data_IF_545790114684
#
_entry.id   IF_545790114684
#
_cell.length_a   1.000
_cell.length_b   1.000
_cell.length_c   1.000
_cell.angle_alpha   90.00
_cell.angle_beta   90.00
_cell.angle_gamma   90.00
#
_symmetry.space_group_name_H-M   'P 1'
#
loop_
_entity.id
_entity.type
_entity.pdbx_description
1 polymer ?
#
# COMPACT_ATOMS: atom_id res chain seq x y z
N UNK A 1 18.04 -6.89 0.69
CA UNK A 1 18.44 -7.01 -0.22
C UNK A 1 19.99 -6.76 0.11
N UNK A 2 21.05 -6.96 -0.79
CA UNK A 2 22.67 -6.73 -0.89
C UNK A 2 22.70 -5.06 -1.25
N UNK A 3 23.21 -3.96 -1.06
CA UNK A 3 23.52 -2.70 -2.05
C UNK A 3 23.80 -2.88 -2.69
N UNK A 4 22.47 -1.98 -4.10
CA UNK A 4 22.81 -2.38 -5.38
C UNK A 4 23.83 -1.31 -6.36
N UNK A 5 24.37 -2.10 -6.88
CA UNK A 5 25.79 -1.16 -7.40
C UNK A 5 25.25 0.12 -8.53
N UNK A 6 26.18 0.93 -8.44
CA UNK A 6 25.60 2.55 -8.83
C UNK A 6 25.32 1.76 -10.65
N UNK A 7 26.41 0.97 -10.94
CA UNK A 7 26.33 0.94 -12.44
C UNK A 7 25.27 -0.36 -12.72
N UNK A 8 24.67 -1.03 -12.01
CA UNK A 8 23.74 -1.71 -12.24
C UNK A 8 22.11 -1.14 -12.45
N UNK A 9 21.92 0.10 -11.43
CA UNK A 9 20.78 1.34 -11.49
C UNK A 9 20.97 2.28 -12.94
N UNK A 10 21.94 2.43 -13.51
CA UNK A 10 22.07 2.65 -14.44
C UNK A 10 21.77 1.94 -15.79
N UNK A 11 22.02 0.74 -15.58
CA UNK A 11 21.42 -0.24 -16.43
C UNK A 11 20.01 -0.56 -16.87
N UNK A 12 19.99 -0.86 -15.47
CA UNK A 12 18.07 -0.17 -15.47
C UNK A 12 17.16 0.92 -15.71
N UNK A 13 17.67 2.11 -15.47
CA UNK A 13 17.21 3.53 -16.26
C UNK A 13 16.99 2.90 -17.64
N UNK A 14 17.94 2.70 -18.16
CA UNK A 14 18.11 2.62 -20.07
C UNK A 14 16.98 1.93 -20.41
N UNK A 15 16.28 1.02 -19.33
CA UNK A 15 15.29 -0.06 -19.74
C UNK A 15 13.86 0.96 -19.27
N UNK A 16 12.91 1.32 -20.29
CA UNK A 16 11.92 2.11 -19.74
C UNK A 16 10.93 1.47 -18.98
N UNK A 17 10.90 0.41 -19.24
CA UNK A 17 9.30 -0.93 -19.24
C UNK A 17 9.86 -1.12 -17.54
N UNK A 18 11.13 -1.27 -16.90
CA UNK A 18 11.03 -1.46 -15.50
C UNK A 18 10.93 -0.31 -14.45
N UNK A 19 10.58 1.26 -14.96
CA UNK A 19 10.30 2.08 -14.36
C UNK A 19 9.23 2.53 -14.02
N UNK A 20 9.16 2.38 -12.28
CA UNK A 20 7.81 3.13 -12.09
C UNK A 20 7.74 4.09 -10.99
N UNK A 21 6.99 5.28 -11.48
CA UNK A 21 7.35 6.27 -10.68
C UNK A 21 5.96 6.24 -9.21
N UNK A 22 6.17 6.14 -8.03
CA UNK A 22 5.14 6.01 -6.92
C UNK A 22 5.02 7.29 -6.28
N UNK A 23 4.41 8.07 -5.89
CA UNK A 23 3.94 8.45 -4.50
C UNK A 23 3.73 7.98 -3.48
N UNK A 24 3.96 8.24 -2.36
CA UNK A 24 3.26 8.28 -1.01
C UNK A 24 2.49 9.48 -0.65
N UNK A 25 0.89 9.09 -0.50
CA UNK A 25 -0.16 10.31 0.11
C UNK A 25 -0.95 9.56 1.44
N UNK A 26 -0.56 10.60 2.30
CA UNK A 26 -1.11 10.11 3.34
C UNK A 26 -1.80 11.71 4.57
N UNK A 27 -2.40 11.12 5.15
CA UNK A 27 -2.73 12.49 6.26
C UNK A 27 -1.43 12.65 6.42
N UNK A 28 -1.26 13.78 8.07
CA UNK A 28 -0.45 13.82 8.81
C UNK A 28 -0.49 12.89 9.74
N UNK A 29 0.90 12.58 10.56
CA UNK A 29 1.23 11.40 11.48
C UNK A 29 0.05 10.08 11.26
N UNK A 30 0.16 9.67 9.95
CA UNK A 30 -0.22 8.24 9.23
C UNK A 30 0.38 7.26 9.27
N UNK A 31 2.03 7.85 9.39
CA UNK A 31 3.31 6.97 9.13
C UNK A 31 3.56 6.88 8.02
N UNK A 32 3.41 8.06 6.85
CA UNK A 32 3.96 7.88 5.62
C UNK A 32 5.17 8.19 5.35
N UNK A 33 5.96 8.79 6.41
CA UNK A 33 7.72 9.06 6.88
C UNK A 33 8.44 7.44 7.49
N UNK A 34 7.71 7.18 8.09
CA UNK A 34 8.07 5.84 8.80
C UNK A 34 7.99 4.92 7.59
N UNK A 35 6.90 4.50 6.68
CA UNK A 35 6.45 3.71 5.43
C UNK A 35 7.86 3.61 4.95
N UNK A 36 8.11 5.00 4.36
CA UNK A 36 8.81 5.43 3.47
C UNK A 36 10.46 4.91 3.48
N UNK A 37 10.88 5.39 5.33
CA UNK A 37 12.10 4.38 6.26
C UNK A 37 12.10 3.18 5.34
N UNK A 38 11.08 2.70 5.61
CA UNK A 38 10.80 1.10 5.76
C UNK A 38 11.15 0.61 4.31
N UNK A 39 10.89 1.21 3.51
CA UNK A 39 11.45 0.86 1.96
C UNK A 39 12.62 0.80 2.00
N UNK A 40 12.89 2.01 2.26
CA UNK A 40 14.88 2.58 1.98
C UNK A 40 15.73 1.19 3.03
N UNK A 41 15.38 0.93 3.33
CA UNK A 41 15.92 -0.03 4.91
C UNK A 41 16.15 -1.55 4.08
N UNK A 42 15.05 -1.65 3.23
CA UNK A 42 14.90 -3.00 2.46
C UNK A 42 16.00 -3.05 1.53
N UNK A 43 16.15 -2.43 0.82
CA UNK A 43 16.76 -1.40 -0.20
C UNK A 43 18.68 -1.37 0.10
N UNK A 44 18.54 -2.10 1.73
CA UNK A 44 20.05 -1.43 2.46
C UNK A 44 20.70 -0.03 2.04
N UNK A 45 19.53 0.90 1.63
CA UNK A 45 20.51 2.32 1.71
C UNK A 45 20.44 2.40 3.09
N UNK A 46 19.70 2.38 4.20
CA UNK A 46 19.68 2.48 5.46
C UNK A 46 19.60 0.93 6.52
N UNK A 47 20.55 1.87 7.48
CA UNK A 47 20.33 0.06 8.42
C UNK A 47 18.96 -0.15 9.01
N UNK A 48 18.39 -1.43 9.09
CA UNK A 48 16.63 -1.60 9.94
C UNK A 48 16.53 -1.52 10.95
N UNK A 49 17.55 -0.89 11.77
CA UNK A 49 17.50 -0.34 13.24
C UNK A 49 17.38 1.34 12.82
N UNK A 50 17.87 1.92 11.92
CA UNK A 50 17.86 3.44 12.29
C UNK A 50 16.30 3.67 11.51
N UNK A 51 15.97 2.53 10.82
CA UNK A 51 14.64 2.98 9.85
C UNK A 51 13.17 3.49 10.37
N UNK A 52 12.84 4.41 10.40
CA UNK A 52 11.19 4.87 10.94
C UNK A 52 12.29 5.70 12.14
N UNK A 53 12.98 5.79 12.19
CA UNK A 53 13.62 7.23 13.37
C UNK A 53 14.30 8.29 13.22
N UNK A 54 14.80 7.85 11.99
CA UNK A 54 15.75 9.00 11.33
C UNK A 54 14.80 9.69 10.17
N UNK A 55 13.99 9.11 9.49
CA UNK A 55 13.13 9.90 8.81
C UNK A 55 14.18 10.47 7.76
N UNK A 56 14.76 9.68 6.97
CA UNK A 56 15.33 9.89 6.02
C UNK A 56 15.24 11.25 4.75
N UNK A 57 14.04 11.25 4.29
CA UNK A 57 13.70 11.82 3.42
C UNK A 57 13.10 13.29 4.16
N UNK A 58 13.47 13.47 5.39
CA UNK A 58 13.54 14.73 5.75
C UNK A 58 14.81 15.61 6.34
N UNK A 59 15.35 15.52 5.31
CA UNK A 59 16.34 15.92 5.13
C UNK A 59 17.37 17.34 5.74
N UNK A 60 15.91 18.25 5.98
CA UNK A 60 15.99 19.59 5.95
C UNK A 60 15.51 19.98 7.73
N UNK A 61 16.42 20.78 8.41
CA UNK A 61 16.31 21.06 9.52
C UNK A 61 14.71 21.02 10.62
N UNK A 62 14.11 21.85 9.30
CA UNK A 62 12.66 22.81 10.10
C UNK A 62 12.08 21.49 10.36
N UNK A 63 11.97 20.58 8.76
CA UNK A 63 11.26 19.37 8.86
C UNK A 63 11.87 18.44 10.14
N UNK A 64 12.83 18.19 10.37
CA UNK A 64 12.99 17.24 11.64
C UNK A 64 12.80 17.96 12.52
N UNK A 65 13.13 19.36 13.36
CA UNK A 65 12.15 19.72 14.62
C UNK A 65 10.71 19.74 14.62
N UNK A 66 9.70 20.07 13.67
CA UNK A 66 8.62 20.25 13.39
C UNK A 66 7.94 18.81 13.04
N UNK A 67 8.69 17.77 13.14
CA UNK A 67 8.18 16.47 12.67
C UNK A 67 7.55 15.77 11.52
N UNK A 68 7.31 17.32 10.36
CA UNK A 68 6.32 17.07 9.42
C UNK A 68 7.37 17.13 7.77
N UNK A 69 6.97 15.90 7.27
CA UNK A 69 7.39 16.88 5.63
C UNK A 69 6.69 17.77 5.25
N UNK A 70 7.89 18.69 4.83
CA UNK A 70 7.55 19.90 3.96
C UNK A 70 7.75 19.96 2.60
N UNK A 71 8.64 19.46 2.14
CA UNK A 71 9.05 19.02 0.77
C UNK A 71 9.37 17.71 -0.26
N UNK A 72 8.98 17.65 -1.17
CA UNK A 72 9.08 16.01 -1.79
C UNK A 72 10.35 16.12 -2.18
N UNK A 73 10.88 15.12 -1.47
CA UNK A 73 11.91 14.03 -1.89
C UNK A 73 11.97 12.88 -2.35
N UNK A 74 12.93 12.73 -3.37
CA UNK A 74 12.88 11.36 -4.37
C UNK A 74 13.63 10.75 -4.05
N UNK A 75 13.51 9.46 -4.10
CA UNK A 75 14.43 8.05 -3.89
C UNK A 75 14.06 7.08 -4.99
N UNK A 76 15.23 7.00 -5.64
CA UNK A 76 15.14 5.14 -6.60
C UNK A 76 15.39 3.85 -5.43
N UNK A 77 14.63 3.22 -5.70
CA UNK A 77 14.53 2.09 -4.79
C UNK A 77 14.81 0.42 -6.27
N UNK A 78 15.76 -0.04 -5.71
CA UNK A 78 15.41 -1.05 -6.87
C UNK A 78 15.07 -2.70 -6.68
N UNK A 79 13.89 -3.04 -6.80
CA UNK A 79 12.91 -4.12 -6.29
C UNK A 79 13.26 -5.54 -7.78
N UNK A 80 13.56 -6.59 -6.98
CA UNK A 80 13.52 -7.85 -8.01
C UNK A 80 12.30 -8.95 -7.90
N UNK A 81 11.34 -8.73 -8.70
CA UNK A 81 10.58 -9.65 -8.48
C UNK A 81 10.28 -10.87 -9.11
N UNK A 82 10.63 -12.16 -8.67
CA UNK A 82 11.07 -13.42 -9.12
C UNK A 82 12.45 -12.98 -10.54
N UNK A 83 12.24 -13.40 -11.55
CA UNK A 83 13.20 -12.75 -12.71
C UNK A 83 13.25 -11.39 -13.19
N UNK A 84 12.20 -10.60 -13.09
CA UNK A 84 12.25 -9.56 -13.33
C UNK A 84 12.87 -8.43 -12.66
N UNK A 85 13.69 -7.20 -12.83
CA UNK A 85 14.02 -5.78 -11.82
C UNK A 85 13.37 -4.83 -12.05
N UNK A 86 13.20 -4.11 -11.55
CA UNK A 86 12.11 -2.79 -11.41
C UNK A 86 12.98 -1.91 -10.62
N UNK A 87 13.10 -0.72 -11.19
CA UNK A 87 13.35 0.88 -11.10
C UNK A 87 12.51 1.55 -10.46
N UNK A 88 11.86 1.52 -9.02
CA UNK A 88 10.99 2.15 -8.24
C UNK A 88 11.28 3.51 -7.52
N UNK A 89 10.99 4.43 -8.42
CA UNK A 89 11.04 6.03 -8.36
C UNK A 89 10.13 6.13 -6.72
N UNK A 90 10.51 6.46 -5.78
CA UNK A 90 9.68 7.10 -4.61
C UNK A 90 9.84 8.54 -4.20
N UNK A 91 8.73 9.03 -4.89
CA UNK A 91 8.56 10.32 -4.18
C UNK A 91 7.73 10.34 -2.76
N UNK A 92 7.62 11.18 -1.64
CA UNK A 92 7.51 11.26 -0.77
C UNK A 92 6.80 12.66 -0.46
N UNK A 93 5.62 13.09 -0.53
CA UNK A 93 4.69 13.78 -0.72
C UNK A 93 4.45 14.50 0.75
N UNK A 94 4.50 16.12 0.80
CA UNK A 94 4.08 16.18 2.13
C UNK A 94 2.26 15.88 2.43
N UNK A 95 2.39 15.88 3.72
CA UNK A 95 1.01 15.04 4.52
C UNK A 95 0.02 16.31 4.99
N UNK A 96 0.83 17.27 4.69
CA UNK A 96 -0.27 18.84 5.39
C UNK A 96 -0.75 19.99 4.45
N UNK A 97 -2.15 20.06 4.66
CA UNK A 97 -3.24 20.38 3.35
C UNK A 97 -2.32 22.14 3.35
N UNK A 98 -1.77 22.69 4.11
CA UNK A 98 -0.70 24.04 3.42
C UNK A 98 -0.41 23.84 2.29
N UNK A 99 0.79 22.68 1.93
CA UNK A 99 1.55 22.48 1.14
C UNK A 99 0.82 21.79 0.24
N UNK A 100 -0.75 21.43 0.03
CA UNK A 100 -1.51 21.41 -1.38
C UNK A 100 -1.35 20.97 -2.56
N UNK A 101 -0.52 22.35 -3.13
CA UNK A 101 -0.08 22.50 -4.37
C UNK A 101 1.27 21.68 -4.62
N UNK A 102 2.36 21.11 -3.55
CA UNK A 102 3.28 20.72 -3.54
C UNK A 102 2.77 19.14 -4.19
N UNK A 103 1.88 18.46 -3.08
CA UNK A 103 1.12 17.31 -3.18
C UNK A 103 0.62 17.16 -4.74
N UNK A 104 0.08 18.02 -5.49
CA UNK A 104 -0.51 17.89 -6.94
C UNK A 104 0.34 17.92 -7.78
N UNK A 105 1.30 18.49 -7.67
CA UNK A 105 2.65 18.53 -8.26
C UNK A 105 3.36 16.95 -8.35
N UNK A 106 3.86 16.52 -7.28
CA UNK A 106 3.96 15.00 -6.96
C UNK A 106 3.44 14.26 -7.45
N UNK A 107 1.63 14.10 -7.67
CA UNK A 107 0.96 12.91 -8.12
C UNK A 107 1.12 13.60 -9.52
N UNK A 108 1.63 14.70 -10.23
CA UNK A 108 1.70 14.59 -11.63
C UNK A 108 2.26 13.86 -12.13
N UNK A 109 3.55 13.68 -11.34
CA UNK A 109 4.90 13.40 -11.83
C UNK A 109 4.64 12.02 -12.09
N UNK A 110 4.09 11.50 -11.05
CA UNK A 110 3.73 9.54 -10.74
C UNK A 110 3.19 9.05 -11.21
N UNK A 111 3.35 7.57 -11.80
CA UNK A 111 2.23 6.81 -12.26
C UNK A 111 1.13 6.15 -11.51
N UNK A 112 1.35 6.31 -10.25
CA UNK A 112 0.74 5.92 -9.45
C UNK A 112 0.67 6.45 -7.79
N UNK A 113 0.18 5.66 -6.85
CA UNK A 113 0.39 6.20 -5.53
C UNK A 113 -0.10 5.87 -4.54
N UNK A 114 0.63 5.54 -3.54
CA UNK A 114 0.33 4.21 -2.20
C UNK A 114 -0.47 5.11 -1.16
N UNK A 115 -1.85 4.89 -1.19
CA UNK A 115 -2.51 6.17 0.05
C UNK A 115 -2.54 5.60 1.37
N UNK A 116 -1.56 5.90 2.48
CA UNK A 116 -1.70 5.43 3.57
C UNK A 116 -2.88 5.95 4.18
N UNK A 117 -3.58 4.78 5.21
CA UNK A 117 -4.63 5.34 6.17
C UNK A 117 -4.13 4.19 7.08
N UNK A 118 -4.69 5.25 8.51
CA UNK A 118 -4.62 4.54 9.88
C UNK A 118 -5.43 3.53 10.10
N UNK A 119 -5.30 2.26 11.04
CA UNK A 119 -6.27 1.41 11.25
C UNK A 119 -6.70 2.01 12.61
N UNK A 120 -6.31 2.84 13.09
CA UNK A 120 -6.61 3.16 14.69
C UNK A 120 -8.03 4.93 14.30
N UNK A 121 -7.71 5.68 13.63
CA UNK A 121 -8.03 6.91 13.34
C UNK A 121 -9.50 6.73 11.88
N UNK A 122 -8.88 5.90 10.86
CA UNK A 122 -9.62 5.60 9.30
C UNK A 122 -9.74 6.43 9.13
N UNK A 123 -10.75 6.78 8.01
CA UNK A 123 -10.84 7.63 6.53
C UNK A 123 -11.20 9.08 7.60
N UNK A 124 -10.04 10.09 7.53
CA UNK A 124 -10.37 11.22 7.66
C UNK A 124 -10.80 12.14 6.36
N UNK A 125 -11.19 13.57 6.68
CA UNK A 125 -11.77 14.36 5.90
C UNK A 125 -10.04 14.60 5.27
N UNK A 126 -9.13 14.53 5.26
CA UNK A 126 -7.63 14.80 4.45
C UNK A 126 -7.48 13.76 3.80
N UNK A 127 -7.78 12.57 4.28
CA UNK A 127 -7.62 11.37 3.09
C UNK A 127 -8.64 11.17 2.38
N UNK A 128 -9.79 11.87 2.25
CA UNK A 128 -11.02 12.22 1.22
C UNK A 128 -9.76 13.11 0.45
N UNK A 129 -10.26 14.50 1.11
CA UNK A 129 -9.19 15.26 -0.44
C UNK A 129 -8.12 14.42 -1.15
N UNK A 130 -6.98 13.90 -0.56
CA UNK A 130 -5.80 13.06 -1.01
C UNK A 130 -6.42 12.30 -1.85
N UNK A 131 -7.32 11.46 -2.16
CA UNK A 131 -8.63 10.53 -2.77
C UNK A 131 -9.00 11.30 -3.79
N UNK A 132 -9.53 12.32 -3.66
CA UNK A 132 -10.06 13.43 -5.17
C UNK A 132 -8.50 13.72 -5.68
N UNK A 133 -7.91 13.66 -4.98
CA UNK A 133 -6.49 14.63 -5.93
C UNK A 133 -5.90 13.20 -6.76
N UNK A 134 -5.82 12.21 -6.25
CA UNK A 134 -5.39 10.56 -6.93
C UNK A 134 -6.35 10.85 -8.27
N UNK A 135 -7.71 10.83 -8.00
CA UNK A 135 -8.91 10.69 -8.73
C UNK A 135 -8.93 11.54 -9.89
N UNK A 136 -8.34 12.96 -9.52
CA UNK A 136 -8.63 13.93 -11.04
C UNK A 136 -7.37 13.84 -11.59
N UNK A 137 -6.17 13.32 -11.08
CA UNK A 137 -4.99 12.75 -11.87
C UNK A 137 -4.75 11.61 -12.33
N UNK A 138 -6.28 10.61 -12.25
CA UNK A 138 -6.19 9.69 -12.90
C UNK A 138 -5.30 8.70 -12.92
N UNK A 139 -4.27 9.16 -11.64
CA UNK A 139 -3.42 8.06 -11.01
C UNK A 139 -4.08 6.81 -10.19
N UNK A 140 -3.57 5.56 -10.34
CA UNK A 140 -3.98 4.31 -9.38
C UNK A 140 -3.20 4.13 -8.25
N UNK A 141 -4.24 4.36 -7.71
CA UNK A 141 -4.17 4.11 -6.00
C UNK A 141 -3.70 2.70 -5.69
N UNK A 142 -2.87 1.96 -4.49
CA UNK A 142 -2.73 1.19 -3.19
C UNK A 142 -2.39 1.88 -2.29
N UNK A 143 -3.99 0.75 -1.48
CA UNK A 143 -4.31 1.61 -0.24
C UNK A 143 -3.63 0.37 0.62
N UNK A 144 -2.31 1.07 1.74
CA UNK A 144 -1.73 0.40 2.69
C UNK A 144 -2.82 1.36 4.15
N UNK A 145 -3.49 -0.14 4.66
CA UNK A 145 -3.61 0.37 6.02
C UNK A 145 -2.44 -0.23 6.81
N UNK A 146 -2.06 0.90 7.78
CA UNK A 146 -1.40 1.34 8.61
C UNK A 146 -1.38 1.36 10.51
N UNK A 147 -0.48 1.13 11.18
CA UNK A 147 -0.95 0.71 12.22
C UNK A 147 -1.57 0.06 13.24
N UNK A 148 -1.63 -1.10 12.34
CA UNK A 148 -1.98 -2.32 13.06
C UNK A 148 -1.99 -2.88 13.70
N UNK A 149 -0.56 -2.59 14.79
CA UNK A 149 0.20 -2.78 15.82
C UNK A 149 -0.58 -2.20 16.81
N UNK A 150 -1.37 -0.85 16.58
CA UNK A 150 -2.02 0.16 17.35
C UNK A 150 -3.76 -0.58 18.07
N UNK A 151 -4.03 -1.72 16.85
CA UNK A 151 -5.48 -2.35 17.35
C UNK A 151 -4.83 -3.28 18.03
N UNK A 152 -3.90 -4.14 17.85
CA UNK A 152 -3.29 -5.51 19.01
C UNK A 152 -2.75 -4.49 20.69
N UNK A 153 -1.81 -3.69 20.59
CA UNK A 153 -1.35 -3.19 21.29
C UNK A 153 -2.46 -2.31 22.86
N UNK A 154 -3.12 -0.92 21.88
CA UNK A 154 -3.51 -0.06 22.61
C UNK A 154 -4.70 -0.54 23.04
N UNK A 155 -5.55 -0.76 21.73
CA UNK A 155 -7.17 -1.18 21.95
C UNK A 155 -7.32 -2.32 22.33
N UNK A 156 -6.23 -3.56 22.11
CA UNK A 156 -6.31 -4.97 22.35
C UNK A 156 -7.63 -5.81 22.12
N UNK A 157 -8.30 -5.61 20.73
CA UNK A 157 -9.25 -6.09 20.18
C UNK A 157 -9.19 -7.45 19.65
N UNK A 158 -9.79 -8.25 20.09
CA UNK A 158 -9.84 -9.52 19.11
C UNK A 158 -9.49 -9.63 18.14
N UNK A 159 -9.01 -10.76 17.62
CA UNK A 159 -8.55 -11.15 15.99
C UNK A 159 -10.00 -11.13 15.19
N UNK A 160 -10.62 -11.15 15.75
CA UNK A 160 -12.39 -11.06 15.03
C UNK A 160 -13.32 -9.60 14.63
N UNK A 161 -13.05 -8.84 15.60
CA UNK A 161 -13.05 -7.30 16.28
C UNK A 161 -12.63 -6.84 15.26
N UNK A 162 -11.05 -6.56 14.97
CA UNK A 162 -10.05 -6.21 14.58
C UNK A 162 -10.40 -6.59 12.87
N UNK A 163 -11.13 -7.67 12.74
CA UNK A 163 -11.68 -8.18 10.77
C UNK A 163 -12.39 -7.56 10.57
N UNK A 164 -13.30 -7.19 11.61
CA UNK A 164 -14.55 -6.09 11.21
C UNK A 164 -14.34 -4.88 11.44
N UNK A 165 -13.29 -3.94 12.19
CA UNK A 165 -12.80 -2.73 11.63
C UNK A 165 -12.22 -2.32 10.77
N UNK A 166 -11.55 -3.48 10.23
CA UNK A 166 -10.52 -3.13 8.74
C UNK A 166 -11.63 -3.34 7.57
N UNK A 167 -12.72 -4.00 8.12
CA UNK A 167 -13.75 -4.23 6.87
C UNK A 167 -14.71 -2.94 7.06
N UNK A 168 -14.95 -2.36 7.98
CA UNK A 168 -15.47 -1.06 8.53
C UNK A 168 -14.60 -0.12 7.50
N UNK A 169 -13.37 -0.03 7.66
CA UNK A 169 -12.69 1.27 6.96
C UNK A 169 -12.47 0.78 5.44
N UNK A 170 -12.86 -0.40 4.85
CA UNK A 170 -12.84 -0.43 3.77
C UNK A 170 -14.08 -0.10 2.93
N UNK A 171 -15.03 -0.15 3.57
CA UNK A 171 -16.29 0.08 3.19
C UNK A 171 -16.52 1.74 3.03
N UNK A 172 -15.68 2.41 4.18
CA UNK A 172 -16.11 3.89 4.67
C UNK A 172 -14.69 4.28 2.94
N UNK A 173 -13.60 3.90 2.76
CA UNK A 173 -12.76 4.28 1.72
C UNK A 173 -13.50 3.67 0.09
N UNK A 174 -14.17 2.70 0.33
CA UNK A 174 -14.95 2.55 -0.99
C UNK A 174 -16.10 3.61 -1.39
N UNK A 175 -16.90 3.87 0.19
CA UNK A 175 -17.87 4.75 -0.67
C UNK A 175 -16.92 6.28 -0.89
N UNK A 176 -16.51 6.60 -0.05
CA UNK A 176 -16.04 7.80 -1.06
C UNK A 176 -15.10 7.78 -2.46
N UNK A 177 -14.88 6.49 -2.95
CA UNK A 177 -13.96 6.38 -4.20
C UNK A 177 -15.58 6.58 -4.96
N UNK A 178 -17.14 5.40 -4.79
CA UNK A 178 -18.07 5.64 -5.54
C UNK A 178 -18.36 6.70 -5.59
N UNK A 179 -19.14 7.80 -4.49
CA UNK A 179 -19.05 9.03 -4.42
C UNK A 179 -18.26 9.58 -5.49
N UNK A 180 -17.05 9.73 -5.92
CA UNK A 180 -16.35 10.42 -6.35
C UNK A 180 -16.52 9.96 -8.67
N UNK A 181 -16.53 8.26 -8.33
CA UNK A 181 -17.15 8.01 -9.62
C UNK A 181 -18.45 8.44 -9.83
N UNK A 182 -19.53 8.18 -9.23
CA UNK A 182 -20.50 8.80 -9.52
C UNK A 182 -20.63 9.94 -9.58
N UNK A 183 -19.71 10.99 -9.15
CA UNK A 183 -19.82 12.49 -9.40
C UNK A 183 -19.08 12.09 -10.89
N UNK A 184 -18.29 11.88 -11.21
CA UNK A 184 -17.57 11.91 -12.67
C UNK A 184 -18.22 11.08 -14.06
N UNK A 185 -19.27 10.10 -13.89
CA UNK A 185 -20.48 9.41 -14.68
C UNK A 185 -21.40 10.60 -14.84
N UNK A 186 -21.91 11.38 -13.80
CA UNK A 186 -22.85 12.40 -14.26
C UNK A 186 -22.04 13.85 -14.70
N UNK A 187 -20.74 14.21 -14.49
CA UNK A 187 -20.23 15.07 -15.21
C UNK A 187 -19.95 14.61 -16.71
N UNK A 188 -19.55 13.57 -17.46
CA UNK A 188 -19.17 12.91 -18.24
C UNK A 188 -20.47 12.80 -19.24
N UNK A 189 -21.98 12.44 -18.89
CA UNK A 189 -23.13 12.34 -19.44
C UNK A 189 -23.57 13.88 -19.79
N UNK A 190 -23.08 15.06 -18.56
CA UNK A 190 -23.89 16.09 -18.93
C UNK A 190 -23.35 16.53 -19.86
N UNK A 191 -21.93 16.90 -20.15
CA UNK A 191 -20.56 17.10 -21.36
C UNK A 191 -21.80 16.34 -22.74
N UNK A 192 -21.31 15.08 -22.42
CA UNK A 192 -22.49 14.42 -24.08
C UNK A 192 -23.79 14.78 -24.04
N UNK A 193 -24.67 15.55 -23.19
CA UNK A 193 -26.20 15.66 -23.53
C UNK A 193 -25.74 17.59 -24.19
N UNK A 194 -24.80 17.97 -23.35
CA UNK A 194 -24.62 19.49 -23.96
C UNK A 194 -24.22 19.19 -25.79
N UNK A 195 -23.08 18.15 -25.86
CA UNK A 195 -22.80 18.11 -26.93
C UNK A 195 -24.13 17.07 -27.80
N UNK A 196 -24.49 16.84 -27.82
CA UNK A 196 -26.27 16.10 -28.47
C UNK A 196 -26.82 17.13 -28.50
N UNK A 197 -27.53 17.77 -27.41
CA UNK A 197 -28.25 19.13 -27.56
C UNK A 197 -27.90 20.44 -28.79
N UNK A 198 -26.09 19.73 -29.32
CA UNK A 198 -25.95 21.14 -30.12
C UNK A 198 -26.15 20.42 -31.91
N UNK A 199 -26.62 18.90 -31.53
CA UNK A 199 -27.03 18.43 -33.00
C UNK A 199 -28.85 18.05 -33.09
N UNK A 200 -29.41 18.32 -32.31
CA UNK A 200 -30.37 17.82 -32.39
C UNK A 200 -31.32 18.92 -31.71
N UNK A 201 -31.83 19.80 -32.31
CA UNK A 201 -32.79 20.47 -32.44
C UNK A 201 -34.29 20.37 -32.81
N UNK A 202 -34.45 19.08 -32.21
CA UNK A 202 -35.65 18.77 -32.24
C UNK A 202 -36.97 17.61 -30.97
N UNK A 203 -38.26 17.80 -30.63
CA UNK A 203 -39.12 17.36 -29.80
C UNK A 203 -38.95 17.07 -28.88
N UNK A 204 -39.67 18.10 -27.95
CA UNK A 204 -39.94 18.16 -26.61
C UNK A 204 -41.14 16.82 -26.37
N UNK A 205 -40.62 15.78 -25.46
CA UNK A 205 -41.30 15.21 -25.28
C UNK A 205 -41.23 14.70 -23.47
N UNK A 206 -42.02 14.48 -22.69
CA UNK A 206 -41.72 14.30 -20.97
C UNK A 206 -41.09 12.87 -20.98
N UNK A 207 -40.15 12.64 -20.79
CA UNK A 207 -39.42 11.32 -20.35
C UNK A 207 -38.86 11.81 -18.76
N UNK A 208 -39.63 10.71 -18.14
CA UNK A 208 -38.88 10.58 -16.54
C UNK A 208 -37.91 9.56 -16.64
N UNK A 209 -36.32 10.51 -16.88
CA UNK A 209 -35.22 9.46 -16.67
C UNK A 209 -35.07 8.82 -15.89
N UNK A 210 -34.61 7.45 -15.63
CA UNK A 210 -34.77 6.87 -14.56
C UNK A 210 -33.04 6.54 -14.54
N UNK A 211 -32.52 7.48 -13.77
CA UNK A 211 -30.84 7.81 -13.29
C UNK A 211 -30.54 6.52 -13.28
N UNK A 212 -30.99 5.18 -12.99
CA UNK A 212 -30.68 4.10 -12.65
C UNK A 212 -30.23 3.29 -13.63
N UNK A 213 -30.92 2.73 -14.52
CA UNK A 213 -30.59 1.87 -15.52
C UNK A 213 -29.56 1.83 -16.62
N UNK A 214 -28.71 3.09 -16.26
CA UNK A 214 -27.31 3.37 -16.82
C UNK A 214 -25.82 3.33 -16.71
N UNK A 215 -26.23 2.90 -15.15
CA UNK A 215 -24.99 2.57 -14.51
C UNK A 215 -24.74 1.45 -14.40
N UNK A 216 -25.03 0.16 -15.26
CA UNK A 216 -24.45 -1.17 -15.36
C UNK A 216 -23.13 -1.53 -15.87
N UNK A 217 -23.02 -0.71 -16.97
CA UNK A 217 -22.65 -1.05 -18.18
C UNK A 217 -20.87 -0.50 -18.08
N UNK A 218 -20.47 0.90 -17.29
CA UNK A 218 -19.07 0.88 -16.78
C UNK A 218 -18.33 -0.05 -16.20
N UNK A 219 -17.22 -0.53 -16.89
CA UNK A 219 -16.65 -1.54 -16.07
C UNK A 219 -15.15 -0.77 -14.88
N UNK A 220 -16.04 -0.62 -13.44
CA UNK A 220 -15.73 -0.17 -12.38
C UNK A 220 -14.63 -0.69 -11.45
N UNK A 221 -14.64 -2.50 -11.65
CA UNK A 221 -14.12 -3.44 -11.21
C UNK A 221 -12.57 -2.83 -10.63
N UNK A 222 -11.56 -2.05 -11.71
CA UNK A 222 -10.75 -1.87 -11.20
C UNK A 222 -10.10 -0.45 -10.12
N UNK A 223 -11.34 0.30 -9.89
CA UNK A 223 -11.43 1.60 -9.26
C UNK A 223 -11.68 0.97 -7.59
N UNK A 224 -12.22 0.40 -7.07
CA UNK A 224 -12.99 -0.44 -5.82
C UNK A 224 -11.87 -1.11 -5.37
N UNK A 225 -11.30 -0.80 -3.96
CA UNK A 225 -10.55 -1.55 -2.98
C UNK A 225 -10.78 -2.54 -3.04
N UNK A 226 -10.08 -3.72 -3.00
CA UNK A 226 -10.99 -5.24 -2.07
C UNK A 226 -9.34 -5.57 -2.53
N UNK A 227 -8.89 -6.15 -1.21
CA UNK A 227 -7.63 -7.62 -1.12
C UNK A 227 -7.80 -8.24 -1.67
N UNK A 228 -8.83 -8.91 -2.58
CA UNK A 228 -7.98 -9.72 -3.05
C UNK A 228 -7.65 -9.68 -4.87
N UNK A 229 -7.93 -8.22 -5.20
CA UNK A 229 -7.07 -7.36 -6.62
C UNK A 229 -5.54 -7.30 -6.19
N UNK A 230 -5.31 -7.97 -4.49
CA UNK A 230 -3.99 -7.32 -4.22
C UNK A 230 -3.83 -5.96 -4.10
N UNK A 231 -4.67 -4.79 -4.54
CA UNK A 231 -5.18 -3.18 -4.27
C UNK A 231 -4.69 -2.89 -2.83
N UNK A 232 -4.66 -3.83 -1.62
CA UNK A 232 -4.67 -3.50 -0.04
C UNK A 232 -4.13 -4.09 0.53
N UNK A 233 -3.05 -3.28 1.12
CA UNK A 233 -1.75 -4.06 1.90
C UNK A 233 -1.95 -3.50 3.43
N UNK A 234 -1.63 -4.91 4.25
CA UNK A 234 -1.93 -4.72 5.78
C UNK A 234 -0.43 -4.33 6.37
N UNK A 235 -0.32 -3.52 7.23
CA UNK A 235 1.17 -2.71 7.48
C UNK A 235 1.29 -2.31 8.78
N UNK A 236 2.29 -2.46 9.40
CA UNK A 236 2.81 -2.15 10.62
C UNK A 236 4.74 -1.76 10.48
N UNK A 237 4.15 -0.02 9.94
CA UNK A 237 5.31 0.36 9.38
C UNK A 237 6.13 0.69 10.70
N UNK A 238 5.70 1.04 12.10
CA UNK A 238 6.09 0.83 13.42
C UNK A 238 7.43 -0.44 13.92
N UNK A 239 6.67 -1.46 13.64
CA UNK A 239 7.31 -3.16 13.71
C UNK A 239 7.79 -3.43 12.39
N UNK A 240 7.64 -2.87 11.69
CA UNK A 240 8.43 -3.21 10.24
C UNK A 240 8.25 -4.03 9.69
N UNK A 241 6.25 -4.73 9.49
CA UNK A 241 6.29 -5.84 9.16
C UNK A 241 4.98 -5.17 7.88
N UNK A 242 4.72 -5.79 7.06
CA UNK A 242 3.77 -5.98 6.10
C UNK A 242 3.26 -6.48 5.33
N UNK A 243 1.92 -6.71 4.93
CA UNK A 243 1.55 -8.20 4.51
C UNK A 243 0.13 -7.64 2.85
N UNK A 244 0.43 -8.14 2.15
CA UNK A 244 -1.21 -8.51 1.02
C UNK A 244 -1.68 -9.95 1.33
N UNK A 245 -2.58 -10.53 0.93
CA UNK A 245 -3.23 -11.33 0.79
C UNK A 245 -2.51 -12.47 -0.08
N UNK A 246 -1.95 -11.93 -0.97
CA UNK A 246 -1.11 -12.73 -1.92
C UNK A 246 0.23 -13.47 -0.79
N UNK A 247 0.68 -12.93 -0.59
CA UNK A 247 1.85 -13.70 0.35
C UNK A 247 1.42 -14.78 1.16
N UNK A 248 -0.16 -14.90 1.85
CA UNK A 248 -0.40 -15.92 2.77
C UNK A 248 -1.02 -16.75 1.81
N UNK A 249 -1.25 -16.64 0.41
CA UNK A 249 -2.38 -17.38 -0.54
C UNK A 249 -1.02 -18.50 -0.75
N UNK A 250 0.05 -17.74 -1.19
CA UNK A 250 1.69 -18.69 -1.76
C UNK A 250 1.66 -19.38 -0.42
N UNK A 251 1.95 -18.99 0.85
CA UNK A 251 2.11 -19.70 1.91
C UNK A 251 1.82 -20.67 2.61
N UNK A 252 0.28 -20.75 2.39
CA UNK A 252 -1.09 -21.85 2.72
C UNK A 252 -1.34 -22.36 1.25
N UNK A 253 -0.79 -21.93 0.27
CA UNK A 253 -0.98 -23.15 -1.01
C UNK A 253 -0.36 -24.16 -0.93
N UNK A 254 0.76 -24.06 -0.25
CA UNK A 254 2.38 -25.27 0.18
C UNK A 254 1.60 -26.11 1.06
N UNK A 255 1.15 -25.49 2.31
CA UNK A 255 0.86 -26.10 3.83
C UNK A 255 -0.63 -27.25 3.38
N UNK A 256 -1.74 -26.29 2.25
CA UNK A 256 -3.08 -26.85 2.44
C UNK A 256 -3.13 -27.54 1.50
N UNK A 257 -2.25 -27.53 0.08
CA UNK A 257 -2.28 -27.90 -1.19
C UNK A 257 -3.87 -27.48 -2.22
N UNK A 258 -4.06 -26.07 -1.86
CA UNK A 258 -5.01 -25.82 -2.96
C UNK A 258 -4.17 -24.33 -3.70
N UNK A 259 -4.80 -24.09 -4.80
CA UNK A 259 -4.17 -23.57 -5.94
C UNK A 259 -4.38 -21.88 -5.46
N UNK A 260 -3.45 -21.28 -5.50
CA UNK A 260 -3.01 -19.97 -4.95
C UNK A 260 -4.03 -19.16 -5.48
N UNK A 261 -4.89 -19.10 -6.49
CA UNK A 261 -5.69 -18.15 -6.72
C UNK A 261 -6.85 -18.45 -6.54
N UNK A 262 -7.60 -19.70 -5.66
CA UNK A 262 -8.74 -20.02 -4.96
C UNK A 262 -8.62 -19.37 -3.62
N UNK A 263 -7.50 -19.45 -3.04
CA UNK A 263 -6.95 -18.30 -1.82
C UNK A 263 -6.66 -17.57 -1.60
N UNK A 264 -6.62 -16.52 -3.18
CA UNK A 264 -6.64 -15.34 -3.21
C UNK A 264 -8.42 -14.51 -3.08
N UNK A 265 -8.86 -15.57 -3.46
CA UNK A 265 -10.49 -15.06 -3.72
C UNK A 265 -11.56 -15.61 -2.43
N UNK A 266 -10.63 -16.59 -1.33
CA UNK A 266 -11.20 -16.76 -0.55
C UNK A 266 -10.76 -16.79 1.02
N UNK A 267 -9.64 -15.77 1.25
CA UNK A 267 -8.63 -15.61 2.42
C UNK A 267 -9.47 -14.08 2.53
N UNK A 268 -10.08 -13.29 1.76
CA UNK A 268 -11.24 -12.48 2.45
C UNK A 268 -12.40 -12.89 1.95
N UNK A 269 -13.14 -12.24 2.83
CA UNK A 269 -14.92 -12.11 3.01
C UNK A 269 -15.01 -13.01 3.95
N UNK A 270 -16.59 -13.74 3.70
CA UNK A 270 -17.44 -14.67 5.04
C UNK A 270 -17.20 -16.17 4.30
N UNK A 271 -15.95 -16.44 3.86
CA UNK A 271 -15.55 -17.46 3.78
C UNK A 271 -14.81 -18.48 4.94
N UNK A 272 -15.27 -19.98 5.08
CA UNK A 272 -15.17 -20.87 6.25
C UNK A 272 -14.33 -22.11 5.82
N UNK A 273 -12.84 -22.36 6.58
CA UNK A 273 -12.54 -23.83 6.28
C UNK A 273 -13.66 -25.06 7.13
N UNK A 274 -13.69 -25.58 6.50
CA UNK A 274 -14.56 -26.85 7.86
C UNK A 274 -13.02 -27.92 7.55
N UNK A 275 -12.36 -27.87 8.67
CA UNK A 275 -11.30 -28.18 9.21
C UNK A 275 -10.85 -30.05 9.15
N UNK A 276 -12.66 -30.86 9.00
CA UNK A 276 -13.06 -31.93 8.35
C UNK A 276 -12.75 -32.35 7.36
N UNK A 277 -13.20 -31.34 6.51
CA UNK A 277 -13.27 -31.56 4.83
C UNK A 277 -12.35 -30.75 4.22
N UNK A 278 -11.29 -30.47 4.23
CA UNK A 278 -10.30 -29.05 3.99
C UNK A 278 -11.36 -28.36 2.71
N UNK A 279 -12.01 -27.69 3.06
CA UNK A 279 -12.84 -27.38 2.19
C UNK A 279 -13.34 -26.06 2.41
N UNK A 280 -13.04 -25.18 1.76
CA UNK A 280 -13.98 -23.89 1.63
C UNK A 280 -15.22 -23.67 1.02
N UNK A 281 -15.49 -23.41 2.20
CA UNK A 281 -17.54 -23.13 2.29
C UNK A 281 -17.82 -21.51 2.31
N UNK A 282 -18.78 -21.18 1.69
CA UNK A 282 -19.49 -20.05 2.23
C UNK A 282 -20.45 -19.80 3.04
N UNK A 283 -20.24 -19.16 4.29
CA UNK A 283 -21.16 -19.90 5.07
C UNK A 283 -21.88 -18.26 5.79
N UNK A 284 -22.85 -18.80 6.40
CA UNK A 284 -23.54 -18.00 6.95
C UNK A 284 -22.81 -17.05 9.01
N UNK A 285 -23.13 -16.29 8.89
CA UNK A 285 -22.09 -15.84 10.18
C UNK A 285 -23.16 -16.50 11.64
N UNK A 286 -24.30 -17.35 11.39
CA UNK A 286 -25.01 -17.43 12.48
C UNK A 286 -24.78 -18.62 13.29
N UNK A 287 -23.52 -19.19 12.75
CA UNK A 287 -23.23 -20.51 14.04
C UNK A 287 -21.30 -19.82 14.15
N UNK A 288 -21.36 -18.62 14.76
CA UNK A 288 -19.73 -18.06 15.76
C UNK A 288 -18.66 -18.72 14.68
N UNK A 289 -18.63 -18.81 13.76
CA UNK A 289 -17.65 -19.40 13.11
C UNK A 289 -16.39 -18.34 12.80
N UNK A 290 -15.24 -18.20 13.39
CA UNK A 290 -14.39 -17.41 12.59
C UNK A 290 -13.99 -17.55 11.03
N UNK A 291 -13.98 -16.36 10.16
CA UNK A 291 -13.49 -15.84 9.37
C UNK A 291 -12.30 -16.85 8.57
N UNK A 292 -11.87 -17.58 7.57
CA UNK A 292 -10.88 -17.43 6.83
C UNK A 292 -9.67 -16.69 7.50
N UNK A 293 -9.47 -15.44 7.14
CA UNK A 293 -8.71 -14.40 7.38
C UNK A 293 -8.03 -14.59 8.75
N UNK A 294 -8.99 -14.84 10.23
CA UNK A 294 -9.10 -14.67 11.41
C UNK A 294 -8.14 -15.72 11.52
N UNK A 295 -8.88 -16.67 10.97
CA UNK A 295 -7.82 -18.37 11.53
C UNK A 295 -6.77 -18.53 11.24
N UNK A 296 -6.44 -17.96 10.10
CA UNK A 296 -4.92 -18.43 9.35
C UNK A 296 -3.98 -16.90 9.55
N UNK A 297 -4.77 -15.88 9.55
CA UNK A 297 -3.53 -14.70 9.35
C UNK A 297 -3.85 -14.00 11.13
N UNK A 298 -4.66 -13.47 11.24
CA UNK A 298 -5.06 -12.53 12.60
C UNK A 298 -4.70 -13.09 13.55
N UNK A 299 -5.28 -14.77 13.71
CA UNK A 299 -5.03 -15.31 15.01
C UNK A 299 -3.24 -15.73 15.29
N UNK A 300 -2.49 -16.13 14.65
CA UNK A 300 -1.35 -16.05 14.29
C UNK A 300 -0.42 -14.67 14.28
N UNK A 301 -1.10 -13.61 13.68
CA UNK A 301 -0.32 -12.78 14.69
C UNK A 301 -0.32 -12.39 16.09
N UNK A 302 -2.00 -11.60 16.33
CA UNK A 302 -2.13 -12.08 17.67
C UNK A 302 -1.21 -13.01 19.29
N UNK A 303 -1.25 -14.06 18.34
CA UNK A 303 -0.44 -15.14 19.12
C UNK A 303 0.97 -14.53 19.31
N UNK A 304 1.59 -14.37 18.26
CA UNK A 304 2.86 -14.13 18.32
C UNK A 304 3.27 -12.40 18.99
N UNK A 305 2.02 -11.49 18.57
CA UNK A 305 2.35 -10.15 19.85
C UNK A 305 2.11 -10.53 21.12
N UNK A 306 0.94 -11.16 21.54
CA UNK A 306 0.79 -11.79 23.40
C UNK A 306 2.32 -12.43 23.61
N UNK A 307 2.84 -13.68 22.29
CA UNK A 307 4.02 -14.55 23.26
C UNK A 307 5.32 -13.43 23.71
N UNK A 308 5.46 -12.33 22.61
CA UNK A 308 6.53 -11.23 22.98
C UNK A 308 6.29 -10.63 24.18
N UNK A 309 5.11 -10.32 24.28
CA UNK A 309 4.01 -9.33 25.10
C UNK A 309 4.50 -9.68 26.56
N UNK A 310 4.16 -11.18 26.43
CA UNK A 310 4.19 -12.21 27.66
C UNK A 310 5.92 -12.48 28.41
N UNK A 311 6.80 -12.16 27.42
CA UNK A 311 8.04 -12.92 27.01
C UNK A 311 8.41 -14.72 27.25
N UNK A 312 6.79 -15.22 26.74
CA UNK A 312 7.02 -17.06 26.58
C UNK A 312 8.07 -17.20 25.30
N UNK A 313 8.95 -17.55 26.09
CA UNK A 313 10.25 -18.34 25.33
C UNK A 313 9.93 -19.44 24.28
N UNK A 314 9.48 -20.22 25.00
CA UNK A 314 8.89 -21.75 24.25
C UNK A 314 7.23 -21.21 23.34
N UNK A 315 6.81 -20.66 23.18
CA UNK A 315 5.51 -20.21 22.45
C UNK A 315 6.30 -19.51 21.04
N UNK A 316 7.24 -18.44 21.51
CA UNK A 316 8.15 -17.43 20.47
C UNK A 316 8.77 -18.58 19.11
N UNK A 317 9.85 -19.83 20.47
CA UNK A 317 10.44 -20.48 19.44
C UNK A 317 9.50 -21.59 18.49
N UNK A 318 8.43 -21.81 19.30
CA UNK A 318 7.41 -22.80 18.32
C UNK A 318 6.69 -21.90 17.17
N UNK A 319 6.52 -21.21 17.27
CA UNK A 319 5.81 -20.43 16.02
C UNK A 319 7.20 -19.89 14.99
N UNK A 320 8.41 -19.35 15.68
CA UNK A 320 9.55 -19.60 14.68
C UNK A 320 9.77 -20.54 13.98
N UNK A 321 9.69 -21.96 14.56
CA UNK A 321 10.16 -23.35 14.06
C UNK A 321 8.87 -23.40 12.95
N UNK A 322 7.14 -23.24 13.31
CA UNK A 322 6.52 -23.63 12.69
C UNK A 322 6.27 -22.48 11.03
N UNK A 323 6.86 -21.58 11.73
CA UNK A 323 7.40 -20.20 10.25
C UNK A 323 8.29 -20.68 9.82
N UNK A 324 9.25 -21.54 10.14
CA UNK A 324 10.77 -21.92 9.57
C UNK A 324 11.39 -20.42 9.13
N UNK A 325 11.79 -19.44 10.41
CA UNK A 325 12.36 -18.49 10.40
C UNK A 325 13.58 -18.86 11.23
N UNK A 326 14.60 -18.19 10.65
CA UNK A 326 16.41 -18.52 11.88
C UNK A 326 15.97 -17.14 12.54
N UNK A 327 15.83 -17.16 13.57
CA UNK A 327 16.35 -16.10 14.25
C UNK A 327 18.00 -16.11 14.82
N UNK A 328 18.27 -14.90 14.88
CA UNK A 328 19.94 -14.22 15.15
C UNK A 328 20.12 -14.54 16.88
N UNK A 329 20.81 -15.31 17.47
CA UNK A 329 20.77 -15.73 19.05
C UNK A 329 21.11 -14.23 19.69
N UNK A 330 21.59 -13.38 19.19
CA UNK A 330 22.17 -12.19 19.70
C UNK A 330 20.59 -11.20 19.49
N UNK A 331 19.29 -11.06 19.02
CA UNK A 331 18.12 -10.66 19.15
C UNK A 331 17.53 -10.71 19.79
N UNK A 332 17.40 -12.26 19.98
CA UNK A 332 16.54 -13.15 20.79
C UNK A 332 17.06 -12.75 22.68
N UNK A 333 18.09 -12.45 22.58
CA UNK A 333 18.55 -12.36 24.22
C UNK A 333 18.39 -10.29 24.48
N UNK A 334 17.72 -9.67 23.61
CA UNK A 334 17.76 -8.08 23.89
C UNK A 334 16.41 -8.01 25.07
N UNK A 335 16.95 -6.86 25.92
CA UNK A 335 15.63 -6.61 27.18
C UNK A 335 14.75 -5.83 26.20
N UNK A 336 14.64 -5.25 24.92
CA UNK A 336 13.43 -4.57 24.45
C UNK A 336 12.59 -5.77 23.46
N UNK A 337 11.44 -5.79 23.78
CA UNK A 337 10.38 -6.73 23.02
C UNK A 337 9.59 -6.37 21.98
N UNK A 338 10.17 -5.12 21.84
CA UNK A 338 10.11 -4.04 20.33
C UNK A 338 10.97 -4.56 19.54
N UNK A 339 12.48 -4.54 19.70
CA UNK A 339 13.11 -4.92 18.77
C UNK A 339 13.06 -6.84 18.67
N UNK A 340 13.13 -7.40 19.01
CA UNK A 340 12.59 -8.72 19.64
C UNK A 340 11.12 -8.71 18.11
N UNK A 341 10.51 -8.56 18.13
CA UNK A 341 9.07 -8.44 17.10
C UNK A 341 9.75 -8.09 15.74
N UNK A 342 10.46 -6.93 15.64
CA UNK A 342 10.78 -6.22 14.51
C UNK A 342 12.05 -6.82 13.91
N UNK A 343 12.72 -8.02 14.75
CA UNK A 343 13.64 -8.97 13.82
C UNK A 343 12.69 -10.00 13.59
N UNK A 344 11.76 -10.82 14.27
CA UNK A 344 11.08 -11.34 13.94
C UNK A 344 10.17 -11.11 12.32
N UNK A 345 9.53 -9.97 12.52
CA UNK A 345 8.53 -9.31 11.66
C UNK A 345 9.31 -9.32 10.45
N UNK A 346 10.38 -8.55 9.99
CA UNK A 346 11.08 -8.36 9.38
C UNK A 346 11.63 -9.32 8.43
N UNK A 347 11.88 -10.34 9.05
CA UNK A 347 12.35 -11.71 8.69
C UNK A 347 11.20 -12.17 7.89
N UNK A 348 9.99 -12.21 8.34
CA UNK A 348 8.56 -12.79 8.26
C UNK A 348 7.81 -12.24 7.14
N UNK A 349 7.51 -11.03 7.00
CA UNK A 349 6.55 -10.11 6.32
C UNK A 349 7.48 -9.20 5.81
N UNK A 350 8.60 -8.73 5.26
CA UNK A 350 8.91 -7.18 5.03
C UNK A 350 7.54 -6.85 4.24
N UNK A 351 7.65 -5.31 4.51
CA UNK A 351 6.52 -4.32 3.91
C UNK A 351 7.11 -3.85 3.06
N UNK A 352 8.51 -4.18 2.32
CA UNK A 352 8.63 -3.60 1.12
C UNK A 352 8.41 -4.81 0.43
N UNK A 353 8.37 -5.89 0.15
CA UNK A 353 7.57 -7.05 -0.91
C UNK A 353 6.48 -6.71 -0.81
N UNK A 354 5.37 -6.60 0.01
CA UNK A 354 3.90 -6.65 0.13
C UNK A 354 3.59 -5.31 -0.76
N UNK A 355 4.29 -4.10 0.05
CA UNK A 355 3.43 -3.04 -0.92
C UNK A 355 4.52 -2.99 -2.52
N UNK A 356 5.59 -3.02 -2.82
CA UNK A 356 6.02 -3.07 -4.08
C UNK A 356 5.34 -4.02 -4.90
N UNK A 357 5.44 -5.06 -4.47
CA UNK A 357 4.53 -6.04 -5.27
C UNK A 357 3.27 -6.22 -5.98
N UNK A 358 2.37 -4.98 -4.30
CA UNK A 358 0.99 -4.61 -4.80
C UNK A 358 1.29 -3.68 -5.55
N UNK A 359 2.25 -2.64 -6.03
CA UNK A 359 2.36 -1.10 -6.83
C UNK A 359 2.44 -2.20 -8.31
N UNK A 360 3.48 -2.99 -8.60
CA UNK A 360 3.67 -4.06 -9.50
C UNK A 360 2.72 -4.57 -10.22
N UNK A 361 1.44 -5.22 -9.22
CA UNK A 361 0.14 -5.93 -10.03
C UNK A 361 -0.59 -4.68 -10.60
N UNK A 362 -0.44 -4.03 -9.77
CA UNK A 362 -1.76 -2.71 -9.94
C UNK A 362 -1.41 -1.89 -10.94
N UNK A 363 -0.09 -1.67 -11.65
CA UNK A 363 0.53 -1.42 -13.00
C UNK A 363 0.46 -1.75 -14.44
N UNK A 364 0.72 -3.31 -13.63
CA UNK A 364 1.13 -4.13 -15.05
C UNK A 364 -0.07 -3.61 -16.35
N UNK A 365 -1.38 -3.11 -15.72
CA UNK A 365 -2.27 -3.14 -17.00
C UNK A 365 -2.28 -1.74 -17.76
N UNK A 366 -0.97 -0.68 -17.81
CA UNK A 366 -0.90 0.65 -17.87
C UNK A 366 0.42 0.70 -18.88
N UNK A 367 0.90 -0.42 -19.67
CA UNK A 367 1.68 -0.10 -20.87
C UNK A 367 1.30 0.49 -22.25
N UNK A 368 0.11 1.02 -22.07
CA UNK A 368 -1.19 1.44 -23.25
C UNK A 368 -0.74 2.97 -23.57
N UNK A 369 -0.42 3.74 -22.44
CA UNK A 369 -0.49 4.94 -22.59
C UNK A 369 0.56 6.08 -21.62
N UNK A 370 1.00 6.88 -22.87
CA UNK A 370 2.20 7.71 -22.77
C UNK A 370 2.81 8.28 -21.67
N UNK A 371 3.80 8.18 -21.47
CA UNK A 371 4.24 9.12 -20.48
C UNK A 371 5.81 8.29 -20.18
N UNK A 372 6.53 7.26 -20.28
CA UNK A 372 7.48 6.95 -19.46
C UNK A 372 9.05 7.88 -19.55
N UNK A 373 9.34 8.58 -21.20
CA UNK A 373 9.86 8.91 -21.35
C UNK A 373 10.79 9.85 -21.17
N UNK A 374 9.69 11.16 -20.24
CA UNK A 374 10.11 12.44 -19.82
C UNK A 374 10.94 12.54 -18.59
N UNK A 375 10.77 10.99 -17.56
CA UNK A 375 10.92 11.46 -16.28
C UNK A 375 12.76 11.22 -16.35
N UNK A 376 12.81 10.32 -17.26
CA UNK A 376 14.77 9.84 -16.82
C UNK A 376 15.27 10.78 -17.28
N UNK A 377 15.12 11.85 -18.17
CA UNK A 377 15.82 12.83 -18.53
C UNK A 377 16.08 14.03 -16.96
N UNK A 378 14.45 13.91 -16.96
CA UNK A 378 14.90 15.47 -15.68
C UNK A 378 15.12 15.30 -14.73
N UNK A 379 15.32 14.20 -13.85
CA UNK A 379 16.08 13.40 -12.66
C UNK A 379 17.49 13.28 -12.53
N UNK A 380 17.70 13.56 -14.09
CA UNK A 380 19.50 13.63 -14.14
C UNK A 380 19.83 15.03 -13.78
N UNK A 381 19.33 16.09 -14.46
CA UNK A 381 19.36 17.45 -14.15
C UNK A 381 19.38 18.56 -13.19
N UNK A 382 18.01 17.43 -12.35
CA UNK A 382 17.93 17.75 -10.59
C UNK A 382 18.93 17.37 -9.23
N UNK A 383 19.86 16.77 -9.84
CA UNK A 383 20.60 15.88 -9.13
C UNK A 383 22.37 17.12 -8.97
N UNK A 384 22.17 17.45 -9.62
CA UNK A 384 24.09 18.07 -9.32
C UNK A 384 23.72 19.55 -9.98
N UNK A 385 23.79 20.06 -9.45
CA UNK A 385 24.85 21.69 -9.97
C UNK A 385 25.68 21.99 -9.26
N UNK A 386 26.98 21.34 -9.95
CA UNK A 386 28.32 21.28 -9.54
C UNK A 386 29.12 21.24 -11.11
N UNK A 387 28.96 21.71 -12.05
CA UNK A 387 30.20 22.14 -12.78
C UNK A 387 29.72 22.79 -14.05
N UNK A 388 29.64 24.25 -13.75
CA UNK A 388 29.26 25.32 -14.50
C UNK A 388 30.06 26.31 -13.64
N UNK A 389 31.45 26.78 -13.76
CA UNK A 389 32.40 27.48 -13.64
C UNK A 389 33.74 26.82 -13.75
N UNK A 390 34.46 26.75 -14.63
CA UNK A 390 35.85 27.07 -15.52
C UNK A 390 35.71 26.74 -16.58
N UNK A 391 36.15 28.01 -17.44
CA UNK A 391 36.93 27.70 -18.83
C UNK A 391 36.50 28.43 -20.20
N UNK A 392 35.76 29.44 -20.25
CA UNK A 392 35.79 30.27 -21.54
C UNK A 392 36.56 31.55 -21.26
N UNK A 393 37.76 32.03 -22.03
CA UNK A 393 38.27 33.35 -22.26
C UNK A 393 39.40 33.99 -20.82
#
# INVERSE_FOLDING_TARGET
MVLTSVGKMVGLQKKTSGIRNICILAHVDHGKTTLADCLISSNGIISSRLAGKLRYLDSREDEQIRGITMKSSAISLHFVKGEQEYLINLIDSPGHVDFSSEVSTAVRLCDGCIIVVDAVEGVCPQTQAVLRQAWLENIRPVLVINKIDRLIVELKLTPQEAYLHLKNILEQINAVTGALFTSKVLEERAEKETENESISDTAAGDQIYDWSAGLEDTDDSHLYFSPDHGNVVFASAIDGWGFGIEHFAKLYSQKIGIKPAILLKTLWGDYYLNTKAKKIMKGDQSKGKKPLFVQLVLDNIWSLYEAVMKRDKEKIEKIVTSLGLKIGARESRHADPKVHLNAICSQWLPISDAVLYGTSHGMEYTVGHFGSAVLAVSCANFLWPSSFLTGWG
#
